data_IF_980005600924
#
_entry.id   IF_980005600924
#
_cell.length_a   1.000
_cell.length_b   1.000
_cell.length_c   1.000
_cell.angle_alpha   90.00
_cell.angle_beta   90.00
_cell.angle_gamma   90.00
#
_symmetry.space_group_name_H-M   'P 1'
#
loop_
_entity.id
_entity.type
_entity.pdbx_description
1 polymer ?
#
# COMPACT_ATOMS: atom_id res chain seq x y z
N UNK A 1 42.45 34.08 9.61
CA UNK A 1 42.13 34.41 11.08
C UNK A 1 41.69 33.16 11.88
N UNK A 2 42.64 32.55 12.34
CA UNK A 2 42.15 31.25 13.29
C UNK A 2 41.42 31.41 14.49
N UNK A 3 40.21 30.48 14.90
CA UNK A 3 40.19 31.15 16.55
C UNK A 3 39.68 29.62 16.82
N UNK A 4 40.77 29.29 17.72
CA UNK A 4 40.35 27.51 18.37
C UNK A 4 39.43 28.39 19.80
N UNK A 5 38.89 27.82 20.32
CA UNK A 5 38.18 27.43 21.25
C UNK A 5 37.82 26.33 22.09
N UNK A 6 38.89 25.29 22.60
CA UNK A 6 38.78 24.32 23.94
C UNK A 6 38.88 24.63 24.39
N UNK A 7 37.53 23.80 25.11
CA UNK A 7 37.25 23.70 26.51
C UNK A 7 36.00 23.74 27.15
N UNK A 8 35.61 22.23 28.17
CA UNK A 8 34.37 22.18 28.28
C UNK A 8 33.84 22.72 29.77
N UNK A 9 33.16 22.93 30.29
CA UNK A 9 32.34 23.19 31.42
C UNK A 9 31.37 21.46 31.69
N UNK A 10 31.22 21.49 33.35
CA UNK A 10 31.29 20.57 33.81
C UNK A 10 29.72 20.59 34.31
N UNK A 11 29.48 19.62 34.91
CA UNK A 11 28.24 18.79 35.44
C UNK A 11 27.85 19.34 36.97
N UNK A 12 27.00 19.71 37.16
CA UNK A 12 26.76 19.79 38.44
C UNK A 12 25.33 19.15 39.00
N UNK A 13 25.32 18.45 40.09
CA UNK A 13 24.57 17.48 40.77
C UNK A 13 23.23 18.82 41.09
N UNK A 14 21.63 17.66 41.24
CA UNK A 14 20.84 17.52 42.19
C UNK A 14 20.41 18.68 42.82
N UNK A 15 19.02 18.49 43.33
CA UNK A 15 18.61 17.35 44.41
C UNK A 15 17.27 16.97 44.19
N UNK A 16 16.94 16.47 44.74
CA UNK A 16 15.38 15.79 45.06
C UNK A 16 14.49 16.42 46.01
N UNK A 17 13.36 16.82 45.50
CA UNK A 17 12.14 17.20 46.92
C UNK A 17 10.66 16.73 46.74
N UNK A 18 10.24 16.28 47.53
CA UNK A 18 9.55 15.09 47.61
C UNK A 18 8.22 15.89 48.17
N UNK A 19 7.22 15.44 48.22
CA UNK A 19 6.14 15.06 49.23
C UNK A 19 4.84 15.89 49.10
N UNK A 20 3.48 14.71 49.22
CA UNK A 20 1.94 15.33 49.63
C UNK A 20 1.40 15.51 48.89
N UNK A 21 0.10 15.31 48.55
CA UNK A 21 -1.08 14.59 49.86
C UNK A 21 -2.18 13.88 49.31
N UNK A 22 -2.78 13.28 49.30
CA UNK A 22 -4.29 12.47 49.38
C UNK A 22 -5.02 13.56 49.13
N UNK A 23 -6.38 13.28 48.44
CA UNK A 23 -7.54 13.68 48.48
C UNK A 23 -8.25 12.37 48.23
N UNK A 24 -8.44 11.60 49.79
CA UNK A 24 -10.11 10.91 49.80
C UNK A 24 -10.90 11.53 49.74
N UNK A 25 -12.21 11.49 48.84
CA UNK A 25 -13.69 12.31 49.22
C UNK A 25 -14.56 10.64 48.99
N UNK A 26 -14.73 9.93 49.85
CA UNK A 26 -16.23 9.03 50.03
C UNK A 26 -17.64 10.05 49.71
N UNK A 27 -17.75 9.70 48.84
CA UNK A 27 -19.70 9.56 49.41
C UNK A 27 -20.38 8.29 48.58
N UNK A 28 -21.09 8.19 49.45
CA UNK A 28 -22.12 7.09 49.21
C UNK A 28 -23.45 7.63 49.06
N UNK A 29 -24.25 7.08 48.18
CA UNK A 29 -25.72 7.38 48.14
C UNK A 29 -26.62 6.27 47.11
N UNK A 30 -26.98 5.20 48.06
CA UNK A 30 -28.24 4.30 47.72
C UNK A 30 -29.27 5.19 47.70
N UNK A 31 -29.98 4.75 46.67
CA UNK A 31 -31.75 4.25 46.90
C UNK A 31 -32.02 3.82 45.71
N UNK A 32 -32.96 2.95 45.24
CA UNK A 32 -33.54 1.97 44.38
C UNK A 32 -34.63 2.59 44.07
N UNK A 33 -35.22 1.80 42.49
CA UNK A 33 -36.14 1.92 42.25
C UNK A 33 -36.43 0.99 41.05
N UNK A 34 -36.91 -0.12 41.16
CA UNK A 34 -36.70 -1.03 40.47
C UNK A 34 -38.09 -1.08 39.02
N UNK A 35 -37.96 -1.01 38.43
CA UNK A 35 -38.89 -1.27 37.11
C UNK A 35 -38.37 -2.21 36.18
N UNK A 36 -39.49 -3.30 36.50
CA UNK A 36 -39.68 -4.55 35.51
C UNK A 36 -40.16 -4.62 34.61
N UNK A 37 -39.69 -4.14 33.10
CA UNK A 37 -39.82 -3.98 31.98
C UNK A 37 -39.77 -5.78 31.07
N UNK A 38 -40.70 -6.22 31.07
CA UNK A 38 -40.11 -7.65 30.47
C UNK A 38 -40.67 -7.28 29.01
N UNK A 39 -39.83 -7.38 28.09
CA UNK A 39 -39.92 -7.63 27.01
C UNK A 39 -40.70 -8.95 26.72
N UNK A 40 -41.18 -9.29 25.89
CA UNK A 40 -42.02 -10.36 25.33
C UNK A 40 -41.01 -11.29 24.56
N UNK A 41 -41.02 -12.53 25.29
CA UNK A 41 -40.37 -13.66 24.34
C UNK A 41 -40.86 -13.80 22.63
N UNK A 42 -40.38 -12.44 22.27
CA UNK A 42 -40.39 -12.27 20.52
C UNK A 42 -39.31 -13.69 20.16
N UNK A 43 -39.95 -14.77 18.98
CA UNK A 43 -39.49 -15.76 18.59
C UNK A 43 -37.85 -15.17 17.91
N UNK A 44 -36.58 -15.29 18.48
CA UNK A 44 -35.76 -14.79 17.70
C UNK A 44 -36.11 -16.22 16.61
N UNK A 45 -36.74 -15.47 15.53
CA UNK A 45 -36.50 -16.78 14.09
C UNK A 45 -35.19 -16.81 13.67
N UNK A 46 -34.14 -17.78 14.01
CA UNK A 46 -32.82 -18.38 13.72
C UNK A 46 -33.02 -17.93 11.91
N UNK A 47 -32.46 -16.24 11.93
CA UNK A 47 -32.19 -16.26 10.54
C UNK A 47 -31.11 -17.33 9.90
N UNK A 48 -31.86 -18.54 9.47
CA UNK A 48 -31.10 -19.31 8.54
C UNK A 48 -30.13 -18.24 7.70
N UNK A 49 -28.97 -18.76 7.81
CA UNK A 49 -28.07 -18.21 7.13
C UNK A 49 -27.91 -18.25 5.75
N UNK A 50 -28.71 -17.10 5.27
CA UNK A 50 -29.10 -17.51 3.75
C UNK A 50 -27.25 -17.57 3.12
N UNK A 51 -26.84 -18.95 2.89
CA UNK A 51 -25.93 -19.38 2.21
C UNK A 51 -25.33 -18.25 0.91
N UNK A 52 -24.71 -17.43 1.25
CA UNK A 52 -24.36 -16.55 0.07
C UNK A 52 -23.56 -17.21 -0.77
N UNK A 53 -24.03 -17.21 -2.26
CA UNK A 53 -23.21 -18.28 -3.22
C UNK A 53 -22.18 -17.55 -2.92
N UNK A 54 -21.10 -18.39 -3.10
CA UNK A 54 -19.79 -18.05 -3.29
C UNK A 54 -19.70 -17.03 -4.76
N UNK A 55 -19.32 -15.56 -4.80
CA UNK A 55 -18.68 -15.36 -6.27
C UNK A 55 -18.06 -16.50 -7.08
N UNK A 56 -18.70 -16.38 -8.63
CA UNK A 56 -17.89 -16.82 -8.85
C UNK A 56 -16.51 -16.90 -9.21
N UNK A 57 -15.44 -18.06 -9.52
CA UNK A 57 -14.03 -17.30 -9.37
C UNK A 57 -13.38 -16.53 -10.63
N UNK A 58 -13.00 -15.63 -10.01
CA UNK A 58 -12.73 -14.53 -11.68
C UNK A 58 -12.07 -15.21 -12.70
N UNK A 59 -11.81 -15.27 -13.46
CA UNK A 59 -11.15 -15.91 -14.70
C UNK A 59 -9.75 -14.79 -14.95
N UNK A 60 -8.44 -15.19 -15.00
CA UNK A 60 -7.63 -14.40 -15.45
C UNK A 60 -7.18 -14.57 -16.78
N UNK A 61 -7.08 -13.31 -17.48
CA UNK A 61 -6.69 -12.93 -18.54
C UNK A 61 -5.97 -13.93 -19.10
N UNK A 62 -6.13 -14.07 -20.78
CA UNK A 62 -5.25 -14.99 -21.46
C UNK A 62 -3.84 -14.24 -21.68
N UNK A 63 -2.76 -15.42 -21.86
CA UNK A 63 -1.59 -14.73 -21.07
C UNK A 63 -0.95 -13.65 -20.71
N UNK A 64 -1.92 -13.97 -18.69
CA UNK A 64 -1.53 -13.27 -17.86
C UNK A 64 0.15 -13.98 -16.98
N UNK A 65 0.81 -13.07 -16.63
CA UNK A 65 2.37 -14.15 -16.30
C UNK A 65 2.48 -12.91 -14.89
N UNK A 66 2.76 -13.46 -13.69
CA UNK A 66 2.96 -12.90 -12.32
C UNK A 66 4.61 -12.17 -12.65
N UNK A 67 4.44 -10.85 -11.54
CA UNK A 67 5.98 -10.49 -11.42
C UNK A 67 6.09 -10.53 -9.78
N UNK A 68 4.70 -10.66 -9.15
CA UNK A 68 5.30 -10.55 -7.70
C UNK A 68 4.35 -10.99 -6.98
N UNK A 69 4.08 -11.91 -5.86
CA UNK A 69 3.13 -11.96 -4.79
C UNK A 69 3.16 -11.66 -3.73
N UNK A 70 2.75 -11.26 -2.45
CA UNK A 70 2.79 -10.74 -1.23
C UNK A 70 1.57 -11.99 -0.65
N UNK A 71 1.71 -12.49 0.62
CA UNK A 71 1.28 -12.67 1.31
C UNK A 71 0.05 -11.90 2.08
N UNK A 72 -0.80 -11.99 2.37
CA UNK A 72 -2.37 -10.80 3.43
C UNK A 72 -2.84 -12.08 3.89
N UNK A 73 -3.39 -10.99 4.66
CA UNK A 73 -4.68 -11.65 5.28
C UNK A 73 -5.90 -12.26 4.21
N UNK A 74 -6.56 -14.21 4.31
CA UNK A 74 -6.75 -14.82 3.88
C UNK A 74 -6.57 -14.54 2.42
N UNK A 75 -4.98 -14.77 2.10
CA UNK A 75 -4.73 -14.79 0.53
C UNK A 75 -3.58 -14.67 0.14
N UNK A 76 -3.32 -14.24 -1.23
CA UNK A 76 -2.02 -13.77 -1.53
C UNK A 76 -2.72 -12.32 -2.33
N UNK A 77 -2.07 -11.40 -2.67
CA UNK A 77 -1.97 -10.51 -3.32
C UNK A 77 -1.14 -10.90 -4.89
N UNK A 78 -1.46 -10.66 -5.51
CA UNK A 78 -0.75 -11.28 -7.17
C UNK A 78 -0.78 -9.96 -8.35
N UNK A 79 0.51 -9.53 -8.77
CA UNK A 79 0.89 -8.52 -9.46
C UNK A 79 0.97 -9.03 -10.65
N UNK A 80 0.80 -8.48 -11.70
CA UNK A 80 1.23 -9.33 -13.08
C UNK A 80 0.78 -7.90 -14.20
N UNK A 81 1.12 -8.74 -15.49
CA UNK A 81 0.26 -8.31 -16.82
C UNK A 81 0.15 -9.28 -17.65
N UNK A 82 -1.02 -8.81 -18.38
CA UNK A 82 -1.67 -9.65 -19.91
C UNK A 82 -0.61 -9.28 -21.11
N UNK A 83 -0.29 -9.46 -21.97
CA UNK A 83 0.42 -9.57 -23.10
C UNK A 83 -0.04 -9.90 -24.02
N UNK A 84 -0.60 -9.58 -25.46
CA UNK A 84 -0.38 -10.18 -26.60
C UNK A 84 0.23 -10.26 -27.58
N UNK A 85 0.78 -11.90 -27.56
CA UNK A 85 1.92 -12.38 -28.34
C UNK A 85 3.08 -11.64 -27.84
N UNK A 86 3.30 -11.68 -26.45
CA UNK A 86 4.53 -11.23 -25.55
C UNK A 86 4.82 -9.61 -25.70
N UNK A 87 3.72 -8.82 -26.30
CA UNK A 87 3.87 -7.54 -25.97
C UNK A 87 2.73 -6.97 -25.85
N UNK A 88 2.84 -5.09 -25.77
CA UNK A 88 1.95 -4.50 -25.27
C UNK A 88 1.24 -4.54 -24.33
N UNK A 89 1.95 -4.94 -23.09
CA UNK A 89 1.93 -5.04 -21.82
C UNK A 89 0.70 -4.84 -20.65
N UNK A 90 -0.23 -4.92 -20.49
CA UNK A 90 -1.64 -4.87 -19.50
C UNK A 90 -1.52 -4.95 -17.96
N UNK A 91 -1.50 -4.30 -17.42
CA UNK A 91 -1.46 -4.46 -15.67
C UNK A 91 -2.33 -4.98 -14.86
N UNK A 92 -2.13 -6.11 -14.53
CA UNK A 92 -3.28 -6.81 -13.44
C UNK A 92 -2.94 -6.80 -11.88
N UNK A 93 -3.68 -6.62 -10.98
CA UNK A 93 -4.11 -7.26 -9.98
C UNK A 93 -4.60 -8.27 -9.44
N UNK A 94 -4.56 -8.97 -8.81
CA UNK A 94 -5.51 -10.41 -8.32
C UNK A 94 -5.57 -10.20 -7.17
N UNK A 95 -6.72 -11.15 -6.33
CA UNK A 95 -6.20 -11.88 -4.85
C UNK A 95 -6.72 -12.91 -4.92
N UNK A 96 -5.77 -13.72 -4.87
CA UNK A 96 -6.13 -15.24 -4.46
C UNK A 96 -6.19 -15.87 -3.56
N UNK A 97 -6.80 -16.33 -2.89
CA UNK A 97 -7.80 -16.72 -1.90
C UNK A 97 -6.99 -18.00 -1.32
N UNK A 98 -6.85 -18.08 -0.55
CA UNK A 98 -6.50 -18.96 0.53
C UNK A 98 -6.99 -20.33 0.50
N UNK A 99 -7.77 -20.42 0.53
CA UNK A 99 -9.30 -21.93 0.84
C UNK A 99 -8.67 -22.71 -0.40
N UNK A 100 -9.45 -21.71 -1.87
CA UNK A 100 -9.84 -22.06 -2.94
C UNK A 100 -8.51 -22.20 -3.62
N UNK A 101 -6.99 -21.36 -3.66
CA UNK A 101 -6.56 -20.69 -4.39
C UNK A 101 -6.86 -20.09 -5.70
N UNK A 102 -8.29 -19.97 -5.91
CA UNK A 102 -8.79 -18.99 -6.99
C UNK A 102 -9.01 -17.65 -7.37
N UNK A 103 -8.65 -16.91 -7.98
CA UNK A 103 -8.82 -15.53 -8.01
C UNK A 103 -10.24 -15.54 -7.56
N UNK A 104 -10.34 -14.29 -6.31
CA UNK A 104 -11.35 -13.82 -5.64
C UNK A 104 -11.94 -12.43 -6.36
N UNK A 105 -11.07 -12.10 -7.05
CA UNK A 105 -11.23 -10.89 -8.26
C UNK A 105 -10.49 -10.46 -8.47
N UNK A 106 -10.64 -10.02 -9.53
CA UNK A 106 -9.37 -8.98 -10.49
C UNK A 106 -9.38 -8.08 -11.37
N UNK A 107 -8.54 -7.07 -11.29
CA UNK A 107 -8.40 -5.70 -11.66
C UNK A 107 -7.49 -5.37 -12.86
N UNK A 108 -7.78 -4.85 -13.36
CA UNK A 108 -7.01 -4.37 -14.88
C UNK A 108 -6.79 -2.96 -14.41
N UNK A 109 -5.13 -2.48 -14.25
CA UNK A 109 -5.26 -1.10 -14.29
C UNK A 109 -5.06 -0.24 -15.27
N UNK A 110 -5.65 0.73 -15.58
CA UNK A 110 -5.71 1.72 -16.44
C UNK A 110 -4.30 1.99 -16.49
N UNK A 111 -4.03 2.31 -18.13
CA UNK A 111 -3.72 2.63 -18.73
C UNK A 111 -4.05 4.02 -19.28
N UNK A 112 -2.79 5.31 -19.23
CA UNK A 112 -3.08 6.58 -19.77
C UNK A 112 -2.99 6.24 -21.65
N UNK A 113 -4.27 6.75 -22.16
CA UNK A 113 -4.65 6.28 -23.58
C UNK A 113 -3.33 6.80 -24.30
N UNK A 114 -2.29 7.54 -23.99
CA UNK A 114 -1.18 8.31 -24.68
C UNK A 114 0.27 7.16 -24.36
N UNK A 115 0.08 5.89 -23.91
CA UNK A 115 1.50 5.67 -23.36
C UNK A 115 1.44 4.11 -23.86
N UNK A 116 2.25 3.31 -24.08
CA UNK A 116 2.46 2.16 -24.49
C UNK A 116 2.05 0.83 -23.84
N UNK A 117 2.78 1.03 -22.86
CA UNK A 117 2.42 -0.32 -22.09
C UNK A 117 2.52 0.02 -20.89
N UNK A 118 2.04 -1.26 -19.58
CA UNK A 118 2.00 -1.08 -18.31
C UNK A 118 2.66 -2.32 -17.51
N UNK A 119 2.76 -2.31 -16.12
CA UNK A 119 3.22 -3.29 -15.41
C UNK A 119 2.64 -3.49 -14.27
N UNK A 120 1.80 -4.21 -13.31
CA UNK A 120 1.69 -4.56 -12.17
C UNK A 120 2.79 -5.42 -11.64
N UNK A 121 4.17 -4.76 -10.79
CA UNK A 121 5.35 -5.66 -10.91
C UNK A 121 5.38 -6.25 -9.06
N UNK A 122 4.72 -5.14 -8.11
CA UNK A 122 4.83 -5.31 -6.69
C UNK A 122 3.57 -5.18 -6.07
N UNK A 123 2.96 -5.80 -5.27
CA UNK A 123 1.89 -5.09 -4.38
C UNK A 123 1.84 -5.61 -2.83
N UNK A 124 1.62 -4.86 -1.62
CA UNK A 124 1.43 -5.40 -0.22
C UNK A 124 0.05 -4.69 0.17
N UNK A 125 -0.01 -5.07 1.62
CA UNK A 125 -1.23 -4.40 2.49
C UNK A 125 -0.66 -3.84 3.10
N UNK A 126 -1.26 -2.21 3.43
CA UNK A 126 -1.11 -1.58 4.91
C UNK A 126 -2.67 -0.89 4.87
N UNK A 127 -2.77 -0.76 6.24
CA UNK A 127 -3.94 0.61 6.79
C UNK A 127 -5.17 0.04 6.37
N UNK A 128 -5.72 -1.29 6.03
CA UNK A 128 -6.52 -2.20 5.23
C UNK A 128 -6.86 -1.90 3.83
N UNK A 129 -5.88 -1.25 3.16
CA UNK A 129 -5.81 -1.32 1.53
C UNK A 129 -4.71 -2.08 1.06
N UNK A 130 -4.67 -2.63 -0.40
CA UNK A 130 -3.43 -2.83 -1.37
C UNK A 130 -3.27 -1.67 -2.08
N UNK A 131 -2.03 -1.75 -2.08
CA UNK A 131 -0.70 -0.91 -2.41
C UNK A 131 -0.45 -1.61 -3.79
N UNK A 132 -0.10 -1.13 -5.08
CA UNK A 132 0.32 -2.27 -6.19
C UNK A 132 1.30 -0.91 -7.22
N UNK A 133 2.34 -1.29 -6.58
CA UNK A 133 3.48 -0.80 -7.96
C UNK A 133 3.47 -1.13 -9.32
N UNK A 134 2.71 0.04 -9.97
CA UNK A 134 2.53 -0.24 -11.80
C UNK A 134 3.85 0.82 -12.51
N UNK A 135 4.89 -0.02 -13.49
CA UNK A 135 5.41 0.57 -14.27
C UNK A 135 4.89 0.62 -15.41
N UNK A 136 5.12 1.98 -15.79
CA UNK A 136 4.76 2.26 -17.36
C UNK A 136 5.32 2.58 -18.23
N UNK A 137 5.47 2.20 -19.79
CA UNK A 137 6.38 2.30 -20.45
C UNK A 137 5.54 3.69 -21.87
N UNK A 138 6.45 4.71 -21.84
CA UNK A 138 5.45 6.05 -22.67
C UNK A 138 5.63 5.42 -24.35
N UNK A 139 6.22 4.47 -24.38
CA UNK A 139 6.44 4.58 -26.02
C UNK A 139 7.18 3.02 -25.97
N UNK A 140 6.64 2.48 -27.45
CA UNK A 140 7.52 1.09 -28.39
C UNK A 140 8.80 1.36 -28.39
N UNK A 141 9.19 2.54 -28.73
CA UNK A 141 10.48 2.75 -29.25
C UNK A 141 11.55 3.02 -27.84
N UNK A 142 12.41 2.27 -27.66
CA UNK A 142 13.26 2.20 -26.69
C UNK A 142 14.01 3.50 -26.75
N UNK A 143 14.40 3.63 -27.60
CA UNK A 143 15.28 5.26 -27.22
C UNK A 143 14.65 6.49 -26.88
N UNK A 144 13.23 6.97 -26.79
CA UNK A 144 12.52 7.62 -26.73
C UNK A 144 11.64 7.01 -25.84
N UNK A 145 11.08 6.43 -25.08
CA UNK A 145 10.54 5.69 -24.13
C UNK A 145 10.80 5.82 -22.66
N UNK A 146 10.20 6.01 -21.74
CA UNK A 146 10.39 6.79 -20.56
C UNK A 146 9.46 5.50 -19.61
N UNK A 147 10.17 4.89 -18.87
CA UNK A 147 9.27 4.09 -17.65
C UNK A 147 9.24 5.29 -16.32
N UNK A 148 7.76 5.30 -16.16
CA UNK A 148 7.39 5.66 -15.28
C UNK A 148 6.72 5.10 -14.24
N UNK A 149 6.47 5.20 -12.50
CA UNK A 149 5.89 4.94 -11.62
C UNK A 149 4.73 5.32 -11.25
N UNK A 150 4.00 4.53 -10.64
CA UNK A 150 2.78 4.90 -10.25
C UNK A 150 2.29 3.47 -9.20
N UNK A 151 1.87 4.48 -7.96
CA UNK A 151 1.23 3.44 -6.61
C UNK A 151 -0.67 3.60 -6.76
N UNK A 152 -0.96 2.31 -7.16
CA UNK A 152 -2.18 2.45 -7.21
C UNK A 152 -2.86 2.02 -5.63
N UNK A 153 -3.89 2.40 -5.42
CA UNK A 153 -4.54 1.69 -3.70
C UNK A 153 -6.19 1.17 -4.41
N UNK A 154 -6.23 -0.31 -3.89
CA UNK A 154 -7.18 -0.82 -4.31
C UNK A 154 -7.84 -1.52 -2.95
N UNK A 155 -9.04 -1.89 -2.67
CA UNK A 155 -10.04 -2.23 -2.21
C UNK A 155 -9.52 -3.72 -1.62
N UNK A 156 -9.25 -4.30 -0.52
CA UNK A 156 -8.72 -5.74 -0.38
C UNK A 156 -10.23 -6.56 -0.97
N UNK A 157 -11.43 -6.25 -0.24
CA UNK A 157 -12.58 -6.90 -0.35
C UNK A 157 -12.83 -7.51 -1.97
N UNK A 158 -12.97 -6.17 -2.71
CA UNK A 158 -13.54 -5.90 -3.98
C UNK A 158 -12.58 -5.71 -5.17
N UNK A 159 -11.51 -5.24 -4.95
CA UNK A 159 -10.20 -4.81 -6.19
C UNK A 159 -11.08 -3.50 -6.51
N UNK A 160 -11.30 -3.00 -6.15
CA UNK A 160 -11.97 -1.23 -6.55
C UNK A 160 -11.05 -0.90 -6.43
N UNK A 161 -10.11 -0.06 -7.35
CA UNK A 161 -9.22 0.67 -7.76
C UNK A 161 -10.26 2.35 -6.33
N UNK A 162 -9.05 2.66 -5.48
CA UNK A 162 -10.06 3.59 -4.37
C UNK A 162 -8.68 5.38 -4.80
N UNK A 163 -7.37 5.21 -5.53
CA UNK A 163 -7.22 6.30 -5.35
C UNK A 163 -5.55 5.63 -6.88
N UNK A 164 -5.41 6.32 -7.02
CA UNK A 164 -3.89 6.28 -7.62
C UNK A 164 -2.84 7.71 -7.85
N UNK A 165 -1.88 7.81 -7.13
CA UNK A 165 -0.23 8.41 -7.13
C UNK A 165 0.81 8.23 -8.12
N UNK A 166 1.35 9.06 -8.83
CA UNK A 166 2.48 9.04 -9.35
C UNK A 166 4.11 9.04 -8.24
N UNK A 167 4.82 8.31 -8.58
CA UNK A 167 5.65 8.16 -7.57
C UNK A 167 7.20 8.52 -8.57
N UNK A 168 7.27 9.94 -8.56
CA UNK A 168 8.15 10.67 -9.28
C UNK A 168 9.31 10.74 -8.39
N UNK A 169 10.34 10.36 -8.65
CA UNK A 169 12.13 10.50 -8.58
C UNK A 169 12.32 11.51 -8.10
N UNK A 170 12.74 12.37 -6.48
CA UNK A 170 12.60 13.18 -5.80
C UNK A 170 13.86 14.40 -6.83
N UNK A 171 13.40 15.56 -7.19
CA UNK A 171 14.40 16.58 -7.30
C UNK A 171 15.14 16.13 -8.71
N UNK A 172 14.23 15.38 -9.72
CA UNK A 172 14.54 15.18 -11.18
C UNK A 172 13.34 16.41 -12.07
N UNK A 173 13.73 17.18 -12.74
CA UNK A 173 12.61 17.74 -13.30
C UNK A 173 13.10 17.32 -14.70
N UNK A 174 14.30 16.79 -15.16
CA UNK A 174 14.45 16.37 -16.86
C UNK A 174 13.56 14.92 -17.35
N UNK A 175 13.72 14.64 -18.38
CA UNK A 175 13.31 13.46 -18.90
C UNK A 175 14.06 12.47 -18.55
N UNK A 176 13.24 11.78 -17.73
CA UNK A 176 14.05 9.76 -16.69
C UNK A 176 13.19 9.11 -17.07
N UNK A 177 13.92 7.45 -16.94
CA UNK A 177 13.52 6.22 -16.78
C UNK A 177 13.54 6.07 -15.28
N UNK A 178 12.63 5.35 -14.91
CA UNK A 178 12.92 4.93 -13.27
C UNK A 178 12.49 3.60 -13.33
N UNK A 179 12.68 2.63 -12.66
CA UNK A 179 12.15 0.91 -12.14
C UNK A 179 12.75 0.72 -10.63
N UNK A 180 11.60 -0.78 -10.40
CA UNK A 180 11.77 -1.02 -9.32
C UNK A 180 12.31 -2.45 -9.31
N UNK A 181 13.65 -2.81 -8.90
CA UNK A 181 13.74 -3.87 -9.35
C UNK A 181 12.70 -5.15 -8.75
N UNK A 182 12.97 -6.85 -9.39
CA UNK A 182 11.63 -7.36 -8.67
C UNK A 182 12.15 -8.00 -7.08
N UNK A 183 11.36 -8.30 -6.14
CA UNK A 183 11.32 -8.16 -4.98
C UNK A 183 11.10 -7.37 -3.95
N UNK A 184 10.98 -7.96 -2.81
CA UNK A 184 10.00 -6.58 -1.44
C UNK A 184 10.70 -6.12 -1.19
N UNK A 185 11.84 -5.85 -1.19
CA UNK A 185 13.01 -4.24 -1.06
C UNK A 185 12.64 -3.51 -1.31
N UNK A 186 12.06 -3.20 -2.98
CA UNK A 186 11.87 -1.72 -3.56
C UNK A 186 10.66 -1.33 -3.58
N UNK A 187 9.80 -2.51 -2.61
CA UNK A 187 8.59 -1.86 -2.77
C UNK A 187 7.83 -2.15 -1.12
N UNK A 188 7.11 -0.96 0.07
CA UNK A 188 7.03 -1.66 1.35
C UNK A 188 6.28 -0.86 1.94
N UNK A 189 5.56 -1.37 3.19
CA UNK A 189 5.65 -0.29 4.28
C UNK A 189 6.53 0.14 4.89
N UNK A 190 6.77 1.50 5.35
CA UNK A 190 7.68 2.02 5.90
C UNK A 190 7.38 2.58 7.35
N UNK A 191 6.38 2.25 8.46
CA UNK A 191 6.23 3.62 9.31
C UNK A 191 4.86 4.23 9.19
N UNK A 192 3.91 3.40 8.80
CA UNK A 192 2.35 3.64 8.04
C UNK A 192 3.27 4.50 6.65
N UNK A 193 4.06 4.72 5.96
CA UNK A 193 4.06 5.13 4.40
C UNK A 193 4.48 4.03 3.67
N UNK A 194 4.65 4.73 2.09
CA UNK A 194 4.72 3.46 1.16
C UNK A 194 6.46 4.07 1.13
N UNK A 195 6.97 2.94 0.73
CA UNK A 195 8.55 3.63 -0.02
C UNK A 195 8.76 2.76 -0.57
N UNK A 196 9.47 3.57 -1.33
CA UNK A 196 9.96 2.91 -2.98
C UNK A 196 11.20 3.08 -3.41
N UNK A 197 11.96 2.04 -3.70
CA UNK A 197 13.64 1.90 -3.64
C UNK A 197 13.80 1.58 -4.60
N UNK A 198 14.76 2.29 -5.65
CA UNK A 198 15.16 1.39 -6.79
C UNK A 198 16.21 1.88 -7.71
N UNK A 199 16.23 2.16 -9.06
CA UNK A 199 16.81 2.87 -9.94
C UNK A 199 16.47 3.97 -10.92
N UNK A 200 17.10 4.76 -11.42
CA UNK A 200 16.88 5.84 -12.76
C UNK A 200 18.01 6.05 -13.36
N UNK A 201 17.64 6.59 -14.75
CA UNK A 201 18.38 7.44 -15.48
C UNK A 201 18.08 8.04 -16.61
N UNK A 202 18.67 9.41 -16.73
CA UNK A 202 18.17 10.61 -17.34
C UNK A 202 18.70 10.91 -18.82
N UNK A 203 17.39 10.79 -19.54
CA UNK A 203 17.02 10.43 -20.78
C UNK A 203 18.15 10.83 -21.66
N UNK A 204 19.18 11.72 -21.48
CA UNK A 204 20.49 12.68 -21.65
C UNK A 204 21.56 11.72 -21.41
N UNK A 205 21.85 10.63 -20.59
CA UNK A 205 22.39 10.07 -20.41
C UNK A 205 22.16 8.28 -19.87
N UNK A 206 21.64 7.39 -20.86
CA UNK A 206 20.93 6.06 -20.38
C UNK A 206 21.80 5.46 -19.96
N UNK A 207 23.22 4.96 -19.91
CA UNK A 207 24.13 4.54 -19.31
C UNK A 207 24.51 4.80 -17.97
N UNK A 208 24.00 6.20 -17.23
CA UNK A 208 24.06 6.13 -16.04
C UNK A 208 23.26 5.80 -15.13
N UNK A 209 23.23 4.87 -14.45
CA UNK A 209 22.27 4.02 -13.45
C UNK A 209 22.42 5.26 -12.08
N UNK A 210 21.47 5.59 -11.57
CA UNK A 210 21.37 6.33 -10.28
C UNK A 210 20.50 5.52 -9.05
N UNK A 211 20.61 5.44 -7.67
CA UNK A 211 19.49 4.76 -6.71
C UNK A 211 18.56 6.16 -6.72
N UNK A 212 17.82 5.68 -6.46
CA UNK A 212 16.63 6.26 -5.89
C UNK A 212 15.84 5.85 -4.50
N UNK A 213 14.83 6.62 -3.67
CA UNK A 213 14.18 6.50 -2.85
C UNK A 213 13.49 7.54 -2.66
N UNK A 214 11.70 7.13 -3.19
CA UNK A 214 10.87 7.94 -1.83
C UNK A 214 10.10 7.87 -1.32
N UNK A 215 9.06 8.45 -0.35
CA UNK A 215 8.43 8.07 0.51
C UNK A 215 6.97 8.43 0.40
N UNK A 216 5.65 8.20 -0.62
CA UNK A 216 4.30 8.57 -0.45
C UNK A 216 3.59 8.41 0.91
N UNK A 217 3.02 9.35 1.34
CA UNK A 217 1.86 8.72 2.39
C UNK A 217 0.72 7.71 1.85
N UNK A 218 0.19 6.89 2.68
CA UNK A 218 -0.69 6.02 2.00
C UNK A 218 -1.84 7.34 1.87
N UNK A 219 -2.43 6.88 0.65
CA UNK A 219 -3.40 7.90 0.37
C UNK A 219 -4.36 8.30 1.15
N UNK A 220 -5.20 9.43 1.77
CA UNK A 220 -5.65 9.96 2.82
C UNK A 220 -7.22 9.43 2.37
N UNK A 221 -7.85 8.50 3.09
CA UNK A 221 -8.93 7.73 2.54
C UNK A 221 -10.12 9.06 2.86
N UNK A 222 -10.74 9.54 1.79
CA UNK A 222 -11.89 11.11 1.93
C UNK A 222 -13.06 10.13 2.44
#
# INVERSE_FOLDING_TARGET
MTIDRSKPVHASDAPLRASRRMSKLLLAGVLATQLAVLPLLGHASEAVPVATKLPAAAKLPKGFTAYGSTPIEGGECVAGDATREGLDGRAFVYFKDAKTQQPRWITAIPLPSDWYQNRATHCFAMGGSLFVLVQSDTSQRTSISQTLLNVVELSPTTGKIVANQDADVPGVDAGYSSWVDKGNEGFHEEKGQIKISGQYFLMSDPNKRIPFTVTLPAHASK
#
